data_IF_772857783420
#
_entry.id   IF_772857783420
#
_cell.length_a   1.000
_cell.length_b   1.000
_cell.length_c   1.000
_cell.angle_alpha   90.00
_cell.angle_beta   90.00
_cell.angle_gamma   90.00
#
_symmetry.space_group_name_H-M   'P 1'
#
loop_
_entity.id
_entity.type
_entity.pdbx_description
1 polymer ?
#
# COMPACT_ATOMS: atom_id res chain seq x y z
N UNK A 1 -44.36 62.52 32.00
CA UNK A 1 -42.53 62.15 32.47
C UNK A 1 -42.95 60.77 33.02
N UNK A 2 -42.37 59.65 32.69
CA UNK A 2 -41.67 58.76 33.36
C UNK A 2 -41.41 57.46 32.18
N UNK A 3 -40.12 57.50 31.03
CA UNK A 3 -39.69 56.49 30.13
C UNK A 3 -39.40 54.99 31.07
N UNK A 4 -39.76 54.48 29.84
CA UNK A 4 -39.28 53.04 30.64
C UNK A 4 -38.03 52.63 29.93
N UNK A 5 -37.04 52.50 30.02
CA UNK A 5 -36.27 51.64 29.67
C UNK A 5 -35.76 50.30 29.74
N UNK A 6 -36.10 49.27 28.49
CA UNK A 6 -36.03 47.99 28.21
C UNK A 6 -34.65 47.79 28.58
N UNK A 7 -34.15 47.19 29.30
CA UNK A 7 -32.54 46.78 28.86
C UNK A 7 -32.16 45.00 28.37
N UNK A 8 -31.93 45.17 27.65
CA UNK A 8 -31.61 43.97 26.82
C UNK A 8 -30.61 43.40 27.21
N UNK A 9 -30.28 42.18 27.74
CA UNK A 9 -29.59 41.42 28.45
C UNK A 9 -28.56 40.37 27.09
N UNK A 10 -27.58 41.36 26.30
CA UNK A 10 -26.53 40.32 25.51
C UNK A 10 -25.85 39.53 26.60
N UNK A 11 -26.12 38.09 26.24
CA UNK A 11 -25.79 36.97 26.87
C UNK A 11 -24.45 36.90 24.93
N UNK A 12 -23.50 37.26 25.65
CA UNK A 12 -22.47 36.32 24.56
C UNK A 12 -21.90 35.46 24.65
N UNK A 13 -22.46 34.10 24.07
CA UNK A 13 -21.90 32.61 24.42
C UNK A 13 -20.33 32.61 23.53
N UNK A 14 -19.20 33.15 24.48
CA UNK A 14 -17.92 31.98 23.90
C UNK A 14 -17.92 30.90 24.01
N UNK A 15 -18.03 30.46 22.47
CA UNK A 15 -17.49 29.11 21.93
C UNK A 15 -16.48 29.24 21.83
N UNK A 16 -15.52 28.55 22.86
CA UNK A 16 -14.11 28.20 22.70
C UNK A 16 -13.86 26.85 22.07
N UNK A 17 -13.71 27.13 20.90
CA UNK A 17 -13.79 25.79 20.31
C UNK A 17 -12.11 25.86 20.34
N UNK A 18 -11.73 24.88 21.41
CA UNK A 18 -10.45 23.97 21.61
C UNK A 18 -10.52 22.95 21.10
N UNK A 19 -10.56 22.43 19.29
CA UNK A 19 -10.79 21.25 18.53
C UNK A 19 -9.04 21.36 18.14
N UNK A 20 -8.09 20.50 17.88
CA UNK A 20 -6.98 20.23 17.73
C UNK A 20 -7.61 19.27 16.54
N UNK A 21 -8.14 20.04 16.04
CA UNK A 21 -8.11 19.02 14.39
C UNK A 21 -7.39 18.49 13.80
N UNK A 22 -6.80 16.85 14.14
CA UNK A 22 -6.13 16.21 13.32
C UNK A 22 -6.51 16.30 11.92
N UNK A 23 -5.94 17.05 10.91
CA UNK A 23 -6.23 17.46 9.45
C UNK A 23 -6.64 16.18 8.68
N UNK A 24 -7.56 15.64 8.80
CA UNK A 24 -7.73 14.78 7.98
C UNK A 24 -7.92 15.48 6.24
N UNK A 25 -6.84 14.79 5.18
CA UNK A 25 -6.86 14.75 3.98
C UNK A 25 -8.41 15.08 3.25
N UNK A 26 -8.62 15.76 3.46
CA UNK A 26 -10.43 16.07 2.62
C UNK A 26 -9.85 16.13 1.56
N UNK A 27 -10.90 14.92 0.70
CA UNK A 27 -11.04 14.48 -1.05
C UNK A 27 -12.01 15.93 -1.79
N UNK A 28 -11.02 16.74 -2.43
CA UNK A 28 -11.71 17.51 -3.18
C UNK A 28 -11.77 17.11 -4.90
N UNK A 29 -13.21 16.72 -5.01
CA UNK A 29 -13.19 15.98 -6.45
C UNK A 29 -14.19 14.96 -6.65
N UNK A 30 -14.65 14.58 -7.51
CA UNK A 30 -15.93 14.18 -8.05
C UNK A 30 -16.87 13.01 -7.03
N UNK A 31 -17.49 13.23 -6.73
CA UNK A 31 -18.13 12.16 -5.27
C UNK A 31 -17.69 10.73 -6.12
N UNK A 32 -18.56 10.80 -7.04
CA UNK A 32 -18.27 8.85 -7.77
C UNK A 32 -17.01 8.42 -8.39
N UNK A 33 -15.75 9.09 -7.60
CA UNK A 33 -14.75 8.29 -7.31
C UNK A 33 -13.95 7.79 -6.07
N UNK A 34 -14.56 7.98 -5.16
CA UNK A 34 -14.07 8.08 -3.37
C UNK A 34 -15.18 7.85 -2.83
N UNK A 35 -14.55 6.38 -1.88
CA UNK A 35 -15.09 5.34 -0.83
C UNK A 35 -15.75 4.23 -1.66
N UNK A 36 -16.54 3.89 -1.02
CA UNK A 36 -17.04 2.30 -0.82
C UNK A 36 -16.18 0.98 -0.72
N UNK A 37 -16.25 -0.29 -0.62
CA UNK A 37 -16.02 -1.33 -0.51
C UNK A 37 -15.27 -1.78 -1.45
N UNK A 38 -14.26 -1.95 -1.87
CA UNK A 38 -13.74 -3.60 -2.78
C UNK A 38 -13.65 -4.63 -1.95
N UNK A 39 -14.20 -5.95 -2.47
CA UNK A 39 -13.99 -7.06 -1.76
C UNK A 39 -13.32 -8.31 -2.66
N UNK A 40 -12.06 -8.60 -2.22
CA UNK A 40 -11.30 -9.40 -3.35
C UNK A 40 -11.20 -11.12 -2.24
N UNK A 41 -10.43 -11.43 -3.08
CA UNK A 41 -10.24 -12.77 -2.34
C UNK A 41 -8.97 -13.76 -2.77
N UNK A 42 -8.04 -13.90 -1.86
CA UNK A 42 -7.35 -15.10 -1.97
C UNK A 42 -7.27 -16.32 -2.05
N UNK A 43 -6.69 -17.01 -2.91
CA UNK A 43 -6.75 -18.35 -2.71
C UNK A 43 -5.89 -19.16 -2.34
N UNK A 44 -4.74 -18.65 -1.26
CA UNK A 44 -3.99 -19.27 0.05
C UNK A 44 -4.31 -18.32 0.84
N UNK A 45 -3.46 -18.67 2.16
CA UNK A 45 -3.40 -18.31 3.26
C UNK A 45 -2.69 -17.38 3.15
N UNK A 46 -2.66 -15.89 4.32
CA UNK A 46 -1.73 -15.42 4.73
C UNK A 46 -1.06 -15.52 5.69
N UNK A 47 0.65 -15.64 5.46
CA UNK A 47 1.28 -16.33 6.11
C UNK A 47 2.50 -15.29 6.97
N UNK A 48 2.08 -14.24 6.67
CA UNK A 48 2.77 -13.21 7.70
C UNK A 48 2.66 -11.86 7.30
N UNK A 49 2.08 -10.59 8.01
CA UNK A 49 2.39 -9.19 7.59
C UNK A 49 3.59 -8.64 7.91
N UNK A 50 4.80 -9.26 8.53
CA UNK A 50 6.30 -8.87 9.09
C UNK A 50 6.52 -9.05 7.81
N UNK A 51 7.51 -7.64 6.91
CA UNK A 51 8.16 -7.23 5.78
C UNK A 51 9.05 -8.50 5.62
N UNK A 52 9.91 -8.15 6.89
CA UNK A 52 11.17 -9.14 6.30
C UNK A 52 10.98 -10.87 6.37
N UNK A 53 10.07 -11.32 6.96
CA UNK A 53 9.44 -12.60 5.88
C UNK A 53 8.90 -13.35 5.19
N UNK A 54 8.10 -11.85 4.31
CA UNK A 54 7.25 -12.42 3.29
C UNK A 54 7.79 -12.94 1.79
N UNK A 55 8.09 -13.76 1.51
CA UNK A 55 8.02 -15.00 0.72
C UNK A 55 6.89 -15.32 -0.27
N UNK A 56 5.52 -15.13 0.00
CA UNK A 56 4.44 -15.66 -1.06
C UNK A 56 3.64 -14.84 -1.00
N UNK A 57 2.67 -14.73 -2.24
CA UNK A 57 1.81 -14.04 -2.95
C UNK A 57 0.80 -13.19 -1.83
N UNK A 58 0.60 -14.01 -0.87
CA UNK A 58 -1.01 -13.31 -0.26
C UNK A 58 -0.51 -12.29 0.54
N UNK A 59 1.17 -12.59 1.30
CA UNK A 59 1.86 -11.63 2.55
C UNK A 59 2.27 -10.37 1.58
N UNK A 60 2.36 -10.37 0.19
CA UNK A 60 2.62 -9.42 -0.69
C UNK A 60 2.19 -8.38 -0.75
N UNK A 61 1.04 -8.70 -1.54
CA UNK A 61 -0.46 -8.22 -1.73
C UNK A 61 -0.90 -7.59 -0.38
N UNK A 62 -0.71 -7.80 0.53
CA UNK A 62 -1.39 -7.25 2.02
C UNK A 62 0.15 -6.16 2.68
N UNK A 63 0.94 -6.27 2.78
CA UNK A 63 2.05 -5.70 3.12
C UNK A 63 2.08 -4.42 2.10
N UNK A 64 2.16 -4.49 0.85
CA UNK A 64 2.05 -3.15 -0.10
C UNK A 64 1.06 -2.27 0.24
N UNK A 65 -0.07 -2.71 0.61
CA UNK A 65 -1.45 -1.96 1.32
C UNK A 65 -0.99 -1.50 2.55
N UNK A 66 -0.06 -1.45 3.46
CA UNK A 66 -0.28 -1.15 4.86
C UNK A 66 1.18 -0.67 5.30
N UNK A 67 2.59 -0.94 4.45
CA UNK A 67 3.64 0.20 4.07
C UNK A 67 3.97 0.29 2.96
N UNK A 68 4.88 1.13 3.07
CA UNK A 68 5.44 1.82 2.05
C UNK A 68 7.07 2.07 2.24
N UNK A 69 7.85 1.88 0.94
CA UNK A 69 9.14 2.12 0.55
C UNK A 69 9.45 3.60 0.30
N UNK A 70 10.83 3.23 -0.11
CA UNK A 70 11.45 4.87 -0.65
C UNK A 70 11.19 5.01 -1.52
N UNK A 71 10.63 4.16 -2.55
CA UNK A 71 9.79 3.71 -3.96
C UNK A 71 9.44 2.91 -4.37
N UNK A 72 8.68 2.91 -4.82
CA UNK A 72 7.70 1.88 -5.24
C UNK A 72 7.66 0.91 -7.11
N UNK A 73 6.76 -0.05 -7.04
CA UNK A 73 6.99 -0.34 -8.88
C UNK A 73 5.44 0.36 -9.05
N UNK A 74 5.38 0.58 -10.50
CA UNK A 74 4.29 1.07 -10.86
C UNK A 74 3.19 -0.50 -11.62
N UNK A 75 2.33 -0.56 -10.71
CA UNK A 75 1.95 -2.00 -11.16
C UNK A 75 1.33 -2.25 -12.66
N UNK A 76 1.13 -1.32 -13.53
CA UNK A 76 0.71 -1.12 -14.79
C UNK A 76 2.25 -1.64 -15.59
N UNK A 77 3.32 -1.01 -15.50
CA UNK A 77 4.22 -1.17 -16.29
C UNK A 77 6.05 -1.54 -15.34
N UNK A 78 5.71 -1.63 -14.30
CA UNK A 78 6.64 -2.14 -13.38
C UNK A 78 7.93 -1.31 -13.48
N UNK A 79 7.99 0.14 -13.85
CA UNK A 79 8.71 0.89 -14.10
C UNK A 79 9.04 1.35 -12.42
N UNK A 80 10.00 1.94 -11.43
CA UNK A 80 10.18 2.33 -10.69
C UNK A 80 9.63 4.18 -10.64
N UNK A 81 8.51 4.19 -9.50
CA UNK A 81 7.90 5.59 -9.03
C UNK A 81 8.04 6.17 -7.36
N UNK A 82 8.55 7.08 -7.31
CA UNK A 82 7.97 7.89 -6.03
C UNK A 82 7.58 7.31 -5.34
N UNK A 83 7.45 6.92 -3.70
CA UNK A 83 6.59 6.52 -3.04
C UNK A 83 7.53 7.64 -1.63
N UNK A 84 7.59 7.45 -0.56
CA UNK A 84 8.03 8.08 0.37
C UNK A 84 9.08 9.10 -0.13
N UNK A 85 10.46 8.52 -0.66
CA UNK A 85 11.39 9.36 -1.54
C UNK A 85 10.38 10.19 -2.56
N UNK A 86 10.50 11.47 -2.31
CA UNK A 86 9.50 12.39 -3.77
C UNK A 86 10.86 12.20 -4.63
N UNK A 87 11.93 12.12 -4.31
CA UNK A 87 12.92 12.10 -5.92
C UNK A 87 14.15 11.78 -5.32
N UNK A 88 15.49 10.89 -5.87
CA UNK A 88 16.36 10.82 -5.32
C UNK A 88 17.41 10.92 -6.68
N UNK A 89 18.76 11.15 -6.22
CA UNK A 89 20.27 11.28 -7.24
C UNK A 89 20.56 10.07 -7.42
N UNK A 90 21.50 9.62 -8.48
CA UNK A 90 22.56 8.63 -8.38
C UNK A 90 23.68 9.60 -8.33
N UNK A 91 24.98 9.35 -8.21
CA UNK A 91 25.94 9.74 -8.47
C UNK A 91 27.02 9.18 -10.05
N UNK A 92 27.32 9.56 -10.10
CA UNK A 92 28.91 9.94 -11.33
C UNK A 92 28.95 8.34 -11.34
N UNK A 93 29.26 7.60 -10.57
CA UNK A 93 29.85 6.29 -9.80
C UNK A 93 28.89 4.94 -9.83
N UNK A 94 27.67 5.40 -9.90
CA UNK A 94 26.58 4.63 -9.30
C UNK A 94 26.59 3.56 -7.79
N UNK A 95 27.43 4.75 -7.07
CA UNK A 95 27.33 3.96 -5.96
C UNK A 95 26.77 4.76 -4.31
N UNK A 96 26.47 5.98 -5.19
CA UNK A 96 25.65 6.72 -4.02
C UNK A 96 24.10 6.70 -4.48
N UNK A 97 23.31 6.57 -3.26
CA UNK A 97 21.59 7.27 -3.82
C UNK A 97 21.47 7.91 -2.69
N UNK A 98 21.51 8.99 -2.83
CA UNK A 98 20.49 10.27 -2.37
C UNK A 98 19.14 10.63 -2.32
N UNK A 99 18.42 9.95 -1.55
CA UNK A 99 17.14 9.97 -1.21
C UNK A 99 16.27 11.51 -0.65
N UNK A 100 15.11 12.03 -1.11
CA UNK A 100 14.58 13.52 -0.64
C UNK A 100 13.55 12.63 -0.39
N UNK A 101 13.00 12.69 1.09
CA UNK A 101 11.78 12.21 1.57
C UNK A 101 11.00 12.89 1.52
N UNK A 102 9.68 12.68 1.49
CA UNK A 102 8.53 13.38 1.46
C UNK A 102 8.65 14.42 3.39
N UNK A 103 7.80 15.28 3.78
CA UNK A 103 7.83 16.12 4.93
C UNK A 103 6.51 15.62 5.56
N UNK A 104 5.53 14.84 4.94
CA UNK A 104 4.14 14.99 5.33
C UNK A 104 4.06 12.93 5.28
N UNK A 105 4.73 12.49 5.25
CA UNK A 105 4.36 11.07 5.84
C UNK A 105 4.72 10.57 7.51
N UNK A 106 2.98 9.61 7.63
CA UNK A 106 3.27 9.57 9.26
C UNK A 106 3.24 8.07 9.00
N UNK A 107 3.30 7.37 10.09
CA UNK A 107 3.23 5.76 10.74
C UNK A 107 1.16 6.16 10.75
N UNK A 108 0.52 5.11 10.77
CA UNK A 108 -0.77 4.71 11.12
C UNK A 108 -0.91 5.11 12.52
N UNK A 109 -1.74 5.23 13.12
CA UNK A 109 -1.93 5.69 14.32
C UNK A 109 -2.66 4.25 15.36
N UNK A 110 -1.77 4.09 16.06
CA UNK A 110 -1.76 3.46 17.02
C UNK A 110 -1.55 3.62 18.24
N UNK A 111 -1.75 2.51 19.74
CA UNK A 111 -1.77 2.49 20.86
C UNK A 111 -0.04 2.35 21.17
N UNK A 112 0.93 1.99 20.66
CA UNK A 112 1.94 1.79 20.43
C UNK A 112 3.18 2.97 20.51
N UNK A 113 2.06 4.16 19.65
CA UNK A 113 2.63 5.52 19.78
C UNK A 113 2.03 5.81 21.03
N UNK A 114 3.03 7.59 21.74
CA UNK A 114 2.43 8.38 22.33
C UNK A 114 1.10 9.12 22.18
N UNK A 115 -0.11 8.73 23.15
CA UNK A 115 -1.45 9.21 22.76
C UNK A 115 -1.96 8.52 22.12
N UNK A 116 -1.80 7.46 21.16
CA UNK A 116 -2.25 6.77 20.16
C UNK A 116 -1.88 7.06 18.56
N UNK A 117 -1.15 8.00 18.74
CA UNK A 117 -1.18 8.69 17.27
C UNK A 117 0.12 8.94 16.67
N UNK A 118 0.12 8.40 15.47
CA UNK A 118 0.87 8.02 14.62
C UNK A 118 2.45 9.35 14.46
N UNK A 119 3.58 8.95 14.63
CA UNK A 119 3.99 10.39 14.39
C UNK A 119 4.88 9.94 12.89
N UNK A 120 5.61 11.54 12.87
CA UNK A 120 6.11 11.32 11.21
C UNK A 120 7.21 10.26 11.18
N UNK A 121 7.09 10.17 9.96
CA UNK A 121 8.17 9.13 9.32
C UNK A 121 9.42 10.19 9.34
N UNK A 122 10.71 9.38 9.11
CA UNK A 122 12.33 10.13 9.25
C UNK A 122 13.09 9.14 8.43
N UNK A 123 13.97 9.80 8.21
CA UNK A 123 15.34 8.66 7.40
C UNK A 123 15.86 7.99 8.79
N UNK A 124 15.80 8.57 9.39
CA UNK A 124 16.26 7.69 10.88
C UNK A 124 15.15 6.21 11.23
N UNK A 125 14.05 6.37 10.93
CA UNK A 125 13.15 4.94 10.83
C UNK A 125 13.38 4.03 9.74
N UNK A 126 14.24 4.74 8.05
CA UNK A 126 14.88 3.96 7.50
C UNK A 126 16.28 3.33 7.55
N UNK A 127 16.70 4.20 8.02
CA UNK A 127 18.09 3.05 8.69
C UNK A 127 17.61 1.85 10.28
N UNK A 128 16.43 2.16 11.09
CA UNK A 128 16.43 1.32 11.60
C UNK A 128 16.00 0.03 11.00
N UNK A 129 15.06 0.28 9.98
CA UNK A 129 14.46 -0.83 9.04
C UNK A 129 15.32 -1.45 8.19
N UNK A 130 16.29 -0.88 7.74
CA UNK A 130 17.45 -1.64 7.48
C UNK A 130 18.23 -2.36 7.99
N UNK A 131 19.09 -2.12 9.51
CA UNK A 131 19.11 -2.49 10.58
C UNK A 131 18.56 -3.75 10.48
N UNK A 132 17.28 -3.31 10.95
CA UNK A 132 16.24 -4.76 11.19
C UNK A 132 16.34 -5.74 10.20
N UNK A 133 16.13 -5.90 8.77
CA UNK A 133 16.29 -6.21 7.56
C UNK A 133 17.84 -6.45 7.19
N UNK A 134 18.50 -6.54 8.18
CA UNK A 134 20.54 -6.35 8.14
C UNK A 134 20.55 -7.83 9.58
N UNK A 135 19.71 -7.76 10.28
CA UNK A 135 19.71 -8.84 11.51
C UNK A 135 19.41 -10.41 11.45
N UNK A 136 19.59 -11.10 11.66
CA UNK A 136 19.66 -12.84 11.49
C UNK A 136 18.66 -12.55 12.40
N UNK A 137 17.69 -13.61 11.75
CA UNK A 137 16.32 -14.24 12.60
C UNK A 137 15.50 -15.24 11.78
N UNK A 138 15.16 -15.86 12.04
CA UNK A 138 14.35 -17.05 11.69
C UNK A 138 13.20 -15.98 10.80
N UNK A 139 13.15 -15.43 11.40
CA UNK A 139 11.68 -14.50 10.75
C UNK A 139 12.20 -13.36 9.84
N UNK A 140 13.10 -13.59 9.60
CA UNK A 140 14.30 -12.39 8.47
C UNK A 140 15.12 -13.07 7.48
N UNK A 141 14.20 -13.19 6.18
CA UNK A 141 14.51 -13.74 5.54
C UNK A 141 15.14 -13.12 3.93
N UNK A 142 15.06 -12.14 4.04
CA UNK A 142 14.82 -11.23 2.78
C UNK A 142 16.35 -10.01 2.95
N UNK A 143 17.48 -10.62 3.83
CA UNK A 143 18.13 -9.66 3.91
C UNK A 143 19.41 -9.87 2.39
N UNK A 144 19.28 -11.19 1.97
CA UNK A 144 20.16 -11.06 0.71
C UNK A 144 19.61 -10.99 -0.54
N UNK A 145 19.89 -10.13 -1.37
CA UNK A 145 18.98 -9.67 -2.85
C UNK A 145 18.20 -8.32 -2.60
N UNK A 146 18.21 -7.82 -1.48
CA UNK A 146 17.15 -6.17 -1.28
C UNK A 146 18.40 -5.42 -0.68
N UNK A 147 19.20 -5.87 0.71
CA UNK A 147 19.98 -4.35 1.05
C UNK A 147 21.42 -4.77 1.24
N UNK A 148 21.79 -6.56 0.82
CA UNK A 148 23.30 -7.05 1.32
C UNK A 148 24.19 -6.09 0.22
N UNK A 149 23.69 -5.16 -0.50
CA UNK A 149 24.76 -4.17 -1.62
C UNK A 149 25.01 -3.35 -0.76
N UNK A 150 24.29 -2.97 -0.04
CA UNK A 150 24.71 -1.33 1.03
C UNK A 150 26.22 -2.00 1.80
N UNK A 151 27.38 -0.70 1.57
CA UNK A 151 28.48 -0.93 2.03
C UNK A 151 28.62 -1.24 3.53
N UNK A 152 28.91 -2.31 4.12
CA UNK A 152 28.96 -2.82 5.38
C UNK A 152 28.04 -3.55 5.82
N UNK A 153 26.58 -3.40 5.19
CA UNK A 153 25.42 -4.31 5.54
C UNK A 153 25.71 -5.69 5.73
N UNK A 154 26.53 -6.26 5.24
CA UNK A 154 26.71 -8.03 5.43
C UNK A 154 27.66 -8.30 6.71
N UNK A 155 28.51 -7.27 7.20
CA UNK A 155 29.27 -7.19 8.60
C UNK A 155 28.33 -6.85 9.45
N UNK A 156 27.37 -6.19 9.27
CA UNK A 156 26.55 -5.84 10.29
C UNK A 156 25.27 -7.58 10.55
N UNK A 157 24.83 -7.56 9.54
CA UNK A 157 24.30 -9.18 9.42
C UNK A 157 25.25 -10.47 10.20
N UNK A 158 26.53 -10.36 9.63
CA UNK A 158 26.91 -11.16 10.61
C UNK A 158 27.73 -11.28 11.91
N UNK A 159 27.97 -9.78 12.14
CA UNK A 159 27.90 -9.46 13.98
C UNK A 159 26.52 -9.44 14.57
N UNK A 160 25.42 -9.49 13.98
CA UNK A 160 23.86 -9.43 14.17
C UNK A 160 23.84 -10.87 15.09
N UNK A 161 24.37 -12.10 15.00
CA UNK A 161 24.02 -13.08 15.51
C UNK A 161 23.91 -13.41 16.63
N UNK A 162 24.51 -12.63 17.51
CA UNK A 162 24.82 -12.59 18.67
C UNK A 162 23.72 -11.00 19.60
N UNK A 163 22.66 -10.88 18.83
CA UNK A 163 22.17 -10.02 18.89
C UNK A 163 22.36 -8.30 18.35
N UNK A 164 21.95 -7.25 18.68
CA UNK A 164 22.13 -6.06 17.43
C UNK A 164 23.47 -5.89 17.95
N UNK A 165 24.47 -5.20 17.12
CA UNK A 165 25.82 -4.93 16.69
C UNK A 165 25.58 -3.48 17.50
N UNK A 166 26.76 -3.05 18.30
CA UNK A 166 27.30 -1.88 18.93
C UNK A 166 27.46 -0.80 17.93
N UNK A 167 27.50 -1.18 16.72
CA UNK A 167 27.63 0.24 15.45
C UNK A 167 26.45 0.12 14.51
N UNK A 168 26.73 0.67 13.76
CA UNK A 168 25.32 0.69 12.59
C UNK A 168 26.36 0.56 11.00
N UNK A 169 25.18 0.37 10.49
CA UNK A 169 25.51 0.04 9.07
C UNK A 169 26.27 1.30 7.75
N UNK A 170 27.81 1.36 8.09
CA UNK A 170 28.59 2.35 7.06
C UNK A 170 27.93 2.96 6.28
N UNK A 171 27.55 2.24 5.18
CA UNK A 171 26.62 2.85 3.79
C UNK A 171 25.08 3.22 4.14
N UNK A 172 24.82 3.91 5.47
CA UNK A 172 23.09 3.85 5.61
C UNK A 172 23.88 5.43 6.23
N UNK A 173 23.20 6.61 5.61
CA UNK A 173 23.85 8.10 6.20
C UNK A 173 22.91 8.55 6.07
N UNK A 174 22.06 9.04 7.64
CA UNK A 174 21.75 9.93 7.38
C UNK A 174 22.10 11.31 8.02
N UNK A 175 21.80 12.41 6.80
CA UNK A 175 21.91 13.57 6.94
C UNK A 175 21.33 14.48 7.55
N UNK A 176 19.52 14.49 7.59
CA UNK A 176 19.17 14.87 8.41
C UNK A 176 16.95 14.21 8.12
N UNK A 177 16.12 14.56 8.86
CA UNK A 177 15.20 13.52 9.02
C UNK A 177 14.70 13.26 7.54
N UNK A 178 14.84 14.23 6.78
CA UNK A 178 14.16 13.92 5.21
C UNK A 178 15.22 14.07 4.04
N UNK A 179 16.65 13.58 4.29
CA UNK A 179 17.26 13.12 3.84
C UNK A 179 18.27 11.51 4.01
N UNK A 180 18.27 10.66 2.87
CA UNK A 180 19.09 9.60 3.70
C UNK A 180 20.15 9.37 2.05
N UNK A 181 21.39 8.79 2.41
CA UNK A 181 22.15 8.72 1.28
C UNK A 181 22.43 6.76 1.81
N UNK A 182 22.31 6.15 0.57
CA UNK A 182 22.85 4.79 0.71
C UNK A 182 24.21 4.28 -0.38
N UNK A 183 25.04 3.99 0.09
CA UNK A 183 26.38 3.80 -0.59
C UNK A 183 26.59 2.76 -0.33
N UNK A 184 26.86 2.36 -1.83
CA UNK A 184 26.83 0.41 -2.57
C UNK A 184 28.62 -0.03 -2.15
N UNK A 185 28.68 -1.47 -1.66
CA UNK A 185 29.93 -1.51 -1.91
C UNK A 185 30.47 -1.40 -3.18
N UNK A 186 29.51 -1.63 -4.54
CA UNK A 186 30.00 -1.33 -5.73
C UNK A 186 29.08 -0.84 -6.51
N UNK A 187 29.33 -0.39 -7.42
CA UNK A 187 28.41 0.00 -8.58
C UNK A 187 26.84 -0.58 -8.88
N UNK A 188 26.02 -0.22 -8.89
CA UNK A 188 24.86 -0.81 -9.25
C UNK A 188 23.62 0.01 -9.26
N UNK A 189 23.31 0.92 -10.81
CA UNK A 189 22.43 1.39 -11.43
C UNK A 189 21.00 1.22 -11.05
N UNK A 190 20.85 -0.32 -11.39
CA UNK A 190 19.45 -1.06 -10.93
C UNK A 190 18.93 -1.23 -9.30
N UNK A 191 20.03 -1.02 -8.45
CA UNK A 191 19.74 -0.89 -6.89
C UNK A 191 18.52 -0.49 -6.22
N UNK A 192 18.01 0.47 -7.29
CA UNK A 192 16.41 1.01 -6.94
C UNK A 192 15.30 -0.04 -7.09
N UNK A 193 15.41 -0.82 -8.33
CA UNK A 193 14.81 -1.59 -8.13
C UNK A 193 14.65 -2.73 -6.58
N UNK A 194 15.70 -2.86 -6.17
CA UNK A 194 15.75 -4.14 -4.94
C UNK A 194 15.15 -2.96 -3.81
N UNK A 195 15.14 -1.52 -3.95
CA UNK A 195 14.62 -0.79 -3.22
C UNK A 195 12.99 -0.42 -3.05
N UNK A 196 12.32 -1.23 -4.11
CA UNK A 196 10.92 -1.39 -4.40
C UNK A 196 10.42 -2.94 -4.19
N UNK A 197 11.29 -3.28 -3.33
CA UNK A 197 10.32 -4.78 -2.56
C UNK A 197 10.08 -4.67 -1.51
N UNK A 198 9.05 -5.35 -1.53
CA UNK A 198 8.39 -5.14 -0.01
C UNK A 198 8.47 -5.30 1.09
N UNK A 199 9.99 -5.85 1.18
CA UNK A 199 10.70 -6.17 2.61
C UNK A 199 11.32 -4.95 2.73
N UNK A 200 12.09 -3.94 1.52
CA UNK A 200 12.65 -2.40 1.50
C UNK A 200 11.93 -1.21 1.90
N UNK A 201 10.73 -1.71 2.98
CA UNK A 201 9.96 -0.68 3.77
C UNK A 201 10.54 -0.05 5.25
N UNK A 202 9.40 0.70 5.48
CA UNK A 202 9.78 1.39 6.26
C UNK A 202 9.14 0.92 7.70
N UNK A 203 9.18 0.55 8.63
CA UNK A 203 9.09 0.35 9.84
C UNK A 203 9.09 0.99 11.35
N UNK A 204 7.85 1.27 12.25
CA UNK A 204 8.20 1.77 13.04
C UNK A 204 8.85 1.15 13.92
N UNK A 205 9.66 1.47 14.85
CA UNK A 205 10.44 0.61 16.06
C UNK A 205 9.59 1.00 17.18
N UNK A 206 8.46 1.58 17.52
CA UNK A 206 7.74 1.62 19.03
C UNK A 206 6.91 0.02 18.35
N UNK A 207 6.69 0.13 17.76
CA UNK A 207 5.72 -0.76 16.82
C UNK A 207 6.15 -2.11 17.25
N UNK A 208 7.65 -2.32 16.67
CA UNK A 208 8.46 -3.58 16.30
C UNK A 208 8.84 -3.93 17.92
N UNK A 209 8.82 -3.32 18.81
CA UNK A 209 9.41 -3.65 20.34
C UNK A 209 7.93 -3.50 20.91
N UNK A 210 7.31 -3.33 20.52
CA UNK A 210 5.79 -3.69 21.34
C UNK A 210 5.16 -4.52 21.04
N UNK A 211 5.07 -4.93 19.52
CA UNK A 211 4.44 -6.61 18.68
C UNK A 211 5.39 -7.22 18.50
N UNK A 212 6.59 -7.08 18.16
CA UNK A 212 7.13 -7.79 17.46
C UNK A 212 6.96 -8.25 16.09
N UNK A 213 7.12 -8.99 15.47
CA UNK A 213 6.67 -9.73 13.91
C UNK A 213 5.31 -9.14 13.46
N UNK A 214 4.45 -9.20 14.85
CA UNK A 214 2.80 -9.24 14.74
C UNK A 214 2.72 -7.16 14.58
N UNK A 215 3.47 -6.75 14.21
CA UNK A 215 2.98 -5.40 14.37
C UNK A 215 1.87 -4.29 13.40
N UNK A 216 1.92 -5.27 12.07
CA UNK A 216 0.91 -4.65 11.26
C UNK A 216 0.62 -3.10 11.16
N UNK A 217 1.33 -2.21 12.17
CA UNK A 217 1.72 -0.50 11.52
C UNK A 217 2.51 -0.29 10.94
N UNK A 218 1.72 0.36 9.66
CA UNK A 218 2.84 0.79 8.89
C UNK A 218 2.71 2.45 8.33
N UNK A 219 3.01 2.66 7.14
CA UNK A 219 2.44 3.69 6.75
C UNK A 219 1.59 4.36 5.69
N UNK A 220 1.33 2.92 4.75
CA UNK A 220 0.99 2.91 3.50
C UNK A 220 -0.66 3.17 3.48
N UNK A 221 -1.25 3.50 2.22
CA UNK A 221 -2.82 3.74 1.99
C UNK A 221 -3.90 3.27 2.96
N UNK A 222 -3.54 2.01 3.32
CA UNK A 222 -4.45 0.96 4.31
C UNK A 222 -4.18 0.78 5.45
N UNK A 223 -4.77 0.56 6.35
CA UNK A 223 -4.91 -0.12 7.77
C UNK A 223 -5.08 -1.30 8.48
N UNK A 224 -3.95 -1.88 8.81
CA UNK A 224 -3.82 -3.53 9.13
C UNK A 224 -4.82 -3.05 11.07
N UNK A 225 -5.85 -3.11 11.18
CA UNK A 225 -6.08 -2.83 13.11
C UNK A 225 -5.58 -4.51 13.25
N UNK A 226 -6.45 -5.52 13.04
CA UNK A 226 -5.82 -6.78 13.79
C UNK A 226 -6.70 -7.66 12.54
N UNK A 227 -5.45 -8.83 12.61
CA UNK A 227 -5.78 -9.92 12.27
C UNK A 227 -6.55 -10.90 12.15
N UNK A 228 -7.71 -11.36 11.42
CA UNK A 228 -8.73 -11.97 11.35
C UNK A 228 -8.89 -13.45 12.31
N UNK A 229 -9.40 -13.81 13.42
CA UNK A 229 -9.73 -15.11 13.62
C UNK A 229 -9.44 -16.16 12.27
N UNK A 230 -9.08 -17.99 12.25
CA UNK A 230 -9.00 -18.23 10.98
C UNK A 230 -10.25 -18.28 10.59
N UNK A 231 -9.99 -18.22 9.09
CA UNK A 231 -11.42 -18.61 8.51
C UNK A 231 -12.36 -17.36 8.22
N UNK A 232 -12.23 -15.69 8.81
CA UNK A 232 -12.91 -14.59 8.90
C UNK A 232 -12.41 -13.88 7.73
N UNK A 233 -12.72 -12.70 7.17
CA UNK A 233 -12.00 -11.90 5.98
C UNK A 233 -11.34 -10.80 7.23
N UNK A 234 -9.89 -10.81 6.39
CA UNK A 234 -9.10 -9.17 6.83
C UNK A 234 -10.44 -8.29 6.01
N UNK A 235 -9.60 -7.33 7.16
CA UNK A 235 -10.31 -6.03 6.65
C UNK A 235 -8.92 -5.03 6.71
N UNK A 236 -8.91 -4.09 5.69
CA UNK A 236 -8.06 -3.16 5.20
C UNK A 236 -9.47 -1.91 5.33
N UNK A 237 -8.67 -1.11 6.46
CA UNK A 237 -9.62 0.67 6.19
C UNK A 237 -8.49 1.64 6.07
N UNK A 238 -8.99 2.54 5.55
CA UNK A 238 -8.94 3.79 4.62
C UNK A 238 -7.35 4.27 5.67
N UNK A 239 -6.42 5.14 5.73
CA UNK A 239 -5.42 5.74 5.84
C UNK A 239 -5.61 7.21 5.53
N UNK A 240 -6.86 7.96 6.04
CA UNK A 240 -6.91 9.19 6.13
C UNK A 240 -6.05 10.44 6.31
N UNK A 241 -4.82 9.46 6.41
CA UNK A 241 -3.33 10.77 6.57
C UNK A 241 -2.74 10.44 5.31
N UNK A 242 -3.11 9.29 4.42
CA UNK A 242 -2.42 9.10 3.34
C UNK A 242 -1.73 10.09 2.48
N UNK A 243 -0.30 10.43 2.66
CA UNK A 243 0.21 11.68 1.55
C UNK A 243 0.43 11.65 0.17
N UNK A 244 0.22 10.52 -0.36
CA UNK A 244 0.27 10.39 -2.26
C UNK A 244 -1.36 11.24 -3.05
N UNK A 245 -0.91 11.65 -3.86
CA UNK A 245 -2.20 12.43 -4.27
C UNK A 245 -1.76 11.56 -6.31
N UNK A 246 -2.86 11.90 -6.74
CA UNK A 246 -3.06 11.79 -7.91
C UNK A 246 -2.52 13.35 -9.00
N UNK A 247 -2.49 12.84 -9.78
CA UNK A 247 -2.15 14.06 -10.84
C UNK A 247 -3.15 15.19 -10.69
N UNK A 248 -4.32 14.99 -10.90
CA UNK A 248 -5.33 15.94 -10.10
C UNK A 248 -5.10 16.99 -8.68
N UNK A 249 -4.27 16.34 -7.92
CA UNK A 249 -4.37 16.39 -6.63
C UNK A 249 -5.29 15.81 -5.33
N UNK A 250 -5.97 14.63 -5.70
CA UNK A 250 -7.00 14.01 -4.87
C UNK A 250 -5.81 13.39 -4.05
N UNK A 251 -6.12 13.12 -3.03
CA UNK A 251 -5.60 12.19 -1.67
C UNK A 251 -5.87 10.54 -2.24
N UNK A 252 -5.00 9.55 -2.12
CA UNK A 252 -5.11 8.16 -2.15
C UNK A 252 -5.46 8.23 -0.66
N UNK A 253 -5.90 6.89 -0.44
CA UNK A 253 -6.58 5.81 -1.36
C UNK A 253 -7.68 6.24 -1.98
N UNK A 254 -8.33 5.54 -2.92
CA UNK A 254 -9.98 6.40 -3.15
C UNK A 254 -10.52 5.41 -2.38
N UNK A 255 -10.78 4.29 -1.75
CA UNK A 255 -11.42 3.22 -1.45
C UNK A 255 -11.75 3.21 0.34
N UNK A 256 -12.91 3.16 0.70
CA UNK A 256 -13.00 3.22 1.82
C UNK A 256 -12.21 2.21 3.29
N UNK A 257 -12.26 0.67 2.59
CA UNK A 257 -12.43 0.04 2.69
C UNK A 257 -11.95 -1.23 1.89
N UNK A 258 -11.17 -2.39 1.98
CA UNK A 258 -10.53 -3.70 1.54
C UNK A 258 -10.91 -4.77 2.05
N UNK A 259 -12.29 -5.69 1.52
CA UNK A 259 -12.05 -6.96 2.60
C UNK A 259 -11.94 -7.92 1.57
N UNK A 260 -10.90 -8.77 2.04
CA UNK A 260 -10.08 -10.03 1.59
C UNK A 260 -10.37 -11.35 1.97
N UNK A 261 -11.31 -11.75 1.27
CA UNK A 261 -11.53 -12.96 1.66
C UNK A 261 -10.62 -14.65 1.41
N UNK A 262 -10.24 -15.64 2.02
CA UNK A 262 -9.71 -16.70 1.66
C UNK A 262 -10.15 -17.89 1.38
N UNK A 263 -10.61 -17.99 -0.02
CA UNK A 263 -11.10 -19.23 -0.49
C UNK A 263 -10.62 -19.66 -1.31
N UNK A 264 -10.23 -21.16 -1.23
CA UNK A 264 -9.19 -22.05 -2.14
C UNK A 264 -9.19 -22.19 -3.38
N UNK A 265 -10.60 -22.61 -3.43
CA UNK A 265 -10.85 -23.42 -4.69
C UNK A 265 -11.37 -22.33 -5.82
N UNK A 266 -10.75 -22.07 -6.99
CA UNK A 266 -11.44 -21.42 -8.06
C UNK A 266 -12.82 -21.37 -8.64
N UNK A 267 -12.87 -22.76 -8.42
CA UNK A 267 -15.04 -23.08 -8.84
C UNK A 267 -15.70 -21.74 -7.34
N UNK A 268 -15.30 -22.18 -6.27
CA UNK A 268 -16.01 -21.10 -5.62
C UNK A 268 -15.95 -20.17 -5.57
N UNK A 269 -14.85 -18.86 -5.54
CA UNK A 269 -14.65 -17.88 -6.18
C UNK A 269 -15.09 -17.64 -7.27
N UNK A 270 -15.00 -18.20 -8.14
CA UNK A 270 -15.86 -17.81 -9.41
C UNK A 270 -17.54 -17.83 -8.87
N UNK A 271 -18.29 -18.74 -8.37
CA UNK A 271 -19.32 -18.78 -7.85
C UNK A 271 -19.60 -17.09 -6.96
N UNK A 272 -18.76 -16.97 -5.74
CA UNK A 272 -18.44 -15.72 -5.09
C UNK A 272 -18.66 -14.54 -5.76
N UNK A 273 -18.25 -14.58 -6.85
CA UNK A 273 -18.01 -12.81 -7.69
C UNK A 273 -19.60 -13.01 -8.35
N UNK A 274 -20.07 -14.18 -8.88
CA UNK A 274 -21.35 -14.22 -9.71
C UNK A 274 -22.64 -13.63 -8.62
N UNK A 275 -22.22 -14.32 -7.33
CA UNK A 275 -23.08 -13.96 -6.37
C UNK A 275 -23.33 -12.25 -5.78
N UNK A 276 -22.23 -11.61 -6.63
CA UNK A 276 -21.42 -10.79 -6.08
C UNK A 276 -20.89 -10.27 -4.66
N UNK A 277 -20.18 -11.19 -4.24
CA UNK A 277 -20.09 -11.33 -3.01
C UNK A 277 -18.51 -10.61 -3.66
N UNK A 278 -17.83 -11.13 -4.30
CA UNK A 278 -16.40 -10.38 -4.75
C UNK A 278 -16.36 -9.42 -6.14
N UNK A 279 -15.62 -8.27 -6.29
CA UNK A 279 -15.42 -7.42 -7.06
C UNK A 279 -14.40 -7.58 -7.59
N UNK A 280 -13.32 -8.37 -7.76
CA UNK A 280 -12.56 -8.68 -8.44
C UNK A 280 -12.09 -10.04 -8.05
N UNK A 281 -11.89 -11.05 -9.43
CA UNK A 281 -11.22 -12.51 -9.10
C UNK A 281 -9.78 -11.40 -10.49
N UNK A 282 -8.28 -12.65 -9.40
CA UNK A 282 -7.21 -12.41 -10.10
C UNK A 282 -5.95 -13.16 -10.65
N UNK A 283 -5.76 -13.70 -11.73
CA UNK A 283 -4.96 -14.50 -12.15
C UNK A 283 -5.60 -16.33 -12.21
N UNK A 284 -7.27 -15.65 -13.22
CA UNK A 284 -7.54 -16.90 -13.57
C UNK A 284 -6.50 -17.77 -14.86
N UNK A 285 -7.06 -18.65 -14.82
CA UNK A 285 -6.49 -19.52 -15.78
C UNK A 285 -7.28 -19.56 -16.94
N UNK A 286 -6.59 -19.65 -18.11
CA UNK A 286 -7.76 -19.59 -19.38
C UNK A 286 -8.61 -20.57 -19.85
N UNK A 287 -8.39 -22.02 -18.74
CA UNK A 287 -9.17 -23.22 -18.67
C UNK A 287 -10.65 -23.08 -18.40
N UNK A 288 -10.86 -21.91 -17.21
CA UNK A 288 -11.90 -21.63 -16.59
C UNK A 288 -12.90 -20.78 -18.03
N UNK A 289 -12.46 -19.66 -18.26
CA UNK A 289 -12.87 -18.35 -19.03
C UNK A 289 -13.86 -18.95 -19.71
N UNK A 290 -13.92 -19.72 -20.89
CA UNK A 290 -14.86 -20.47 -21.75
C UNK A 290 -15.71 -20.42 -21.28
N UNK A 291 -16.18 -21.22 -19.77
CA UNK A 291 -17.19 -21.91 -19.50
C UNK A 291 -17.88 -20.78 -18.96
N UNK A 292 -17.07 -19.74 -17.81
CA UNK A 292 -18.15 -18.51 -17.10
C UNK A 292 -18.26 -17.59 -18.15
N UNK A 293 -17.38 -17.13 -19.41
CA UNK A 293 -18.41 -16.92 -20.08
C UNK A 293 -19.41 -17.10 -20.49
N UNK A 294 -19.62 -18.38 -21.43
CA UNK A 294 -21.03 -19.12 -21.31
C UNK A 294 -22.24 -19.10 -20.48
N UNK A 295 -21.67 -19.10 -19.08
CA UNK A 295 -22.64 -18.88 -18.15
C UNK A 295 -23.36 -17.85 -18.25
N UNK A 296 -22.49 -16.74 -18.15
CA UNK A 296 -22.30 -15.47 -17.88
C UNK A 296 -22.76 -14.63 -18.90
N UNK A 297 -22.50 -14.73 -20.18
CA UNK A 297 -22.94 -14.54 -21.55
C UNK A 297 -23.73 -12.65 -21.64
N UNK A 298 -25.12 -12.83 -20.82
CA UNK A 298 -26.05 -12.15 -20.64
C UNK A 298 -25.17 -10.78 -20.11
N UNK A 299 -24.53 -10.82 -18.82
CA UNK A 299 -23.77 -9.90 -18.14
C UNK A 299 -22.72 -8.71 -18.38
N UNK A 300 -21.80 -9.90 -19.77
CA UNK A 300 -20.74 -9.78 -20.54
C UNK A 300 -21.37 -8.83 -21.92
N UNK A 301 -22.70 -8.79 -22.11
CA UNK A 301 -23.33 -8.52 -23.36
C UNK A 301 -23.92 -7.06 -23.14
N UNK A 302 -24.24 -7.23 -22.01
CA UNK A 302 -25.05 -5.93 -21.26
C UNK A 302 -24.07 -4.65 -21.64
N UNK A 303 -25.58 -3.30 -21.72
CA UNK A 303 -25.28 -2.33 -22.05
C UNK A 303 -25.20 -1.48 -20.94
N UNK A 304 -24.22 -0.54 -20.05
CA UNK A 304 -22.81 -0.97 -20.08
C UNK A 304 -22.49 -2.77 -19.47
N UNK A 305 -22.00 -3.28 -19.96
CA UNK A 305 -21.47 -4.47 -19.34
C UNK A 305 -21.45 -4.19 -18.20
N UNK A 306 -21.82 -5.65 -17.36
CA UNK A 306 -21.81 -6.09 -15.71
C UNK A 306 -20.08 -6.57 -15.25
N UNK A 307 -19.85 -7.30 -16.36
CA UNK A 307 -18.33 -8.23 -15.67
C UNK A 307 -17.43 -7.72 -16.76
N UNK A 308 -16.46 -7.32 -16.54
CA UNK A 308 -15.07 -7.14 -17.64
C UNK A 308 -14.12 -8.57 -17.30
N UNK A 309 -13.46 -8.86 -19.01
CA UNK A 309 -12.17 -9.50 -18.43
C UNK A 309 -10.89 -8.92 -19.23
N UNK A 310 -9.95 -8.74 -18.03
CA UNK A 310 -8.66 -8.07 -18.32
C UNK A 310 -7.86 -9.37 -18.61
N UNK A 311 -7.28 -9.36 -19.73
CA UNK A 311 -5.83 -9.97 -19.64
C UNK A 311 -4.56 -9.74 -19.22
N UNK A 312 -4.00 -10.41 -18.05
CA UNK A 312 -2.81 -10.14 -17.87
C UNK A 312 -1.46 -9.92 -18.39
N UNK A 313 -1.55 -8.83 -19.21
CA UNK A 313 -0.39 -8.45 -20.30
C UNK A 313 1.13 -9.08 -19.74
N UNK A 314 1.33 -10.69 -20.31
CA UNK A 314 2.75 -10.63 -20.46
C UNK A 314 3.25 -11.85 -21.06
N UNK A 315 4.32 -11.63 -22.31
CA UNK A 315 4.90 -12.91 -23.12
C UNK A 315 5.04 -14.10 -22.61
N UNK A 316 4.15 -14.96 -22.26
CA UNK A 316 4.47 -15.97 -21.75
C UNK A 316 3.54 -17.39 -21.99
N UNK A 317 3.73 -18.30 -22.03
CA UNK A 317 2.41 -19.76 -22.75
C UNK A 317 1.56 -20.07 -21.93
N UNK A 318 1.31 -19.32 -20.57
CA UNK A 318 -0.14 -19.22 -20.47
C UNK A 318 -0.77 -17.90 -19.66
N UNK A 319 -1.66 -17.43 -20.93
CA UNK A 319 -2.08 -16.26 -20.41
C UNK A 319 -3.40 -16.39 -19.33
N UNK A 320 -3.10 -15.48 -18.18
CA UNK A 320 -3.98 -15.04 -16.90
C UNK A 320 -4.94 -13.88 -16.94
N UNK A 321 -5.97 -14.21 -16.50
CA UNK A 321 -7.50 -13.26 -17.01
C UNK A 321 -7.59 -12.93 -15.04
N UNK A 322 -7.93 -11.84 -15.50
CA UNK A 322 -8.98 -10.46 -14.16
C UNK A 322 -10.39 -10.57 -14.96
N UNK A 323 -10.90 -10.87 -13.53
CA UNK A 323 -12.48 -10.76 -13.84
C UNK A 323 -12.80 -10.00 -12.87
N UNK A 324 -13.37 -8.47 -13.15
CA UNK A 324 -13.40 -7.44 -11.93
C UNK A 324 -15.20 -7.35 -12.97
N UNK A 325 -15.89 -6.73 -11.84
CA UNK A 325 -17.09 -5.43 -12.15
C UNK A 325 -16.64 -4.47 -13.12
N UNK A 326 -17.30 -4.31 -13.86
CA UNK A 326 -17.43 -2.65 -14.79
C UNK A 326 -17.11 -1.45 -14.26
N UNK A 327 -18.11 -1.37 -12.40
CA UNK A 327 -18.11 -0.68 -11.74
C UNK A 327 -16.51 -0.24 -10.88
N UNK A 328 -15.35 -1.26 -11.25
CA UNK A 328 -14.24 -1.38 -10.80
C UNK A 328 -12.81 -0.59 -11.54
N UNK A 329 -12.65 0.86 -11.36
CA UNK A 329 -11.38 1.32 -12.11
C UNK A 329 -9.98 0.99 -11.68
N UNK A 330 -8.67 1.58 -12.77
CA UNK A 330 -7.59 1.86 -11.95
C UNK A 330 -6.98 0.11 -11.23
N UNK A 331 -7.81 -0.88 -11.89
CA UNK A 331 -7.22 -2.31 -11.39
C UNK A 331 -6.03 -2.84 -12.15
N UNK A 332 -4.94 -2.96 -11.55
CA UNK A 332 -3.38 -3.35 -12.36
C UNK A 332 -3.49 -4.62 -11.79
N UNK A 333 -3.20 -5.84 -12.10
CA UNK A 333 -1.60 -6.74 -11.92
C UNK A 333 -0.80 -7.28 -12.80
N UNK A 334 0.13 -7.76 -12.79
CA UNK A 334 1.15 -8.29 -13.21
C UNK A 334 1.79 -9.88 -12.67
N UNK A 335 2.68 -10.14 -13.74
CA UNK A 335 3.78 -11.58 -12.79
C UNK A 335 4.03 -11.36 -11.90
N UNK A 336 4.72 -10.19 -11.28
CA UNK A 336 5.83 -9.69 -10.22
C UNK A 336 4.59 -9.78 -9.03
N UNK A 337 3.11 -10.15 -9.17
CA UNK A 337 2.56 -9.86 -7.97
C UNK A 337 2.72 -8.46 -7.48
N UNK A 338 3.01 -7.80 -8.12
CA UNK A 338 2.75 -6.01 -7.97
C UNK A 338 1.38 -5.29 -7.65
N UNK A 339 1.03 -5.35 -6.63
CA UNK A 339 -0.37 -4.87 -6.57
C UNK A 339 -0.86 -3.43 -5.80
N UNK A 340 -1.04 -2.47 -6.07
CA UNK A 340 -1.52 -1.15 -5.27
C UNK A 340 -3.21 -0.46 -5.70
N UNK A 341 -3.61 -0.83 -4.50
CA UNK A 341 -5.43 -1.06 -4.14
C UNK A 341 -5.89 0.70 -4.00
N UNK A 342 -4.42 1.61 -3.73
CA UNK A 342 -4.87 2.94 -3.78
C UNK A 342 -5.67 3.84 -4.44
N UNK A 343 -4.75 3.51 -5.61
CA UNK A 343 -5.30 3.99 -7.40
C UNK A 343 -6.55 3.31 -7.33
N UNK A 344 -6.98 2.09 -7.45
CA UNK A 344 -8.93 1.62 -7.44
C UNK A 344 -9.59 2.44 -6.62
N UNK A 345 -10.78 2.50 -7.58
CA UNK A 345 -11.70 3.31 -7.18
C UNK A 345 -13.20 2.51 -7.93
N UNK A 346 -14.14 2.49 -7.08
CA UNK A 346 -15.53 2.25 -7.66
C UNK A 346 -16.71 3.15 -8.02
N UNK A 347 -17.18 3.08 -9.25
CA UNK A 347 -17.87 4.12 -9.65
C UNK A 347 -18.76 3.64 -10.71
N UNK A 348 -19.65 4.83 -11.46
CA UNK A 348 -20.90 4.74 -11.91
C UNK A 348 -20.34 4.60 -13.64
N UNK A 349 -20.59 3.31 -14.50
CA UNK A 349 -19.73 3.17 -15.29
C UNK A 349 -20.61 3.59 -16.29
N UNK A 350 -21.63 4.68 -16.15
CA UNK A 350 -22.40 5.51 -17.11
C UNK A 350 -21.73 6.63 -17.07
N UNK A 351 -21.44 7.36 -16.03
CA UNK A 351 -20.71 8.70 -15.71
C UNK A 351 -18.90 8.89 -15.89
N UNK A 352 -18.57 7.55 -17.09
CA UNK A 352 -17.16 7.60 -17.26
C UNK A 352 -16.91 9.00 -18.23
N UNK A 353 -15.87 10.00 -17.86
CA UNK A 353 -15.26 10.53 -19.50
C UNK A 353 -14.80 9.17 -20.41
N UNK A 354 -14.75 10.08 -21.30
CA UNK A 354 -14.04 9.74 -22.40
C UNK A 354 -12.25 9.03 -22.45
N UNK A 355 -11.74 10.21 -21.53
CA UNK A 355 -10.63 9.18 -21.25
C UNK A 355 -10.33 7.83 -20.29
N UNK A 356 -11.94 8.15 -19.69
CA UNK A 356 -11.82 6.68 -18.81
C UNK A 356 -12.50 5.41 -19.29
N UNK A 357 -13.13 5.83 -20.42
CA UNK A 357 -13.97 4.67 -21.20
C UNK A 357 -12.51 4.09 -22.00
N UNK A 358 -11.46 5.16 -22.85
CA UNK A 358 -10.64 4.72 -23.43
C UNK A 358 -9.60 4.01 -22.36
N UNK A 359 -9.07 4.06 -21.41
CA UNK A 359 -8.33 3.19 -20.46
C UNK A 359 -9.50 2.12 -19.77
N UNK A 360 -10.32 2.26 -20.01
CA UNK A 360 -11.15 0.61 -19.49
C UNK A 360 -11.44 0.04 -20.48
N UNK A 361 -11.20 0.45 -21.98
CA UNK A 361 -11.21 -0.23 -23.61
C UNK A 361 -9.62 -0.67 -24.23
N UNK A 362 -9.18 -0.25 -23.74
CA UNK A 362 -7.69 -0.31 -24.39
C UNK A 362 -6.55 -1.66 -23.26
N UNK A 363 -7.70 -1.85 -22.66
CA UNK A 363 -7.36 -3.25 -21.29
C UNK A 363 -7.65 -5.02 -21.91
#
# INVERSE_FOLDING_TARGET
MKGTIIFCCLVLFFLVSCGSSDKVNERKGNENKFGGTLRINETDLLLTTYPPSANDKVSSHIISQVYDGLVKYDPNNLSIVPAIAKRWEIDTSGTVYTFYLRDNVYFHDNPCFKGGKGRKVTAEDFKFSFELLSSQSEENNRFNGTIDQIKGAKKFYEASAMGRPGFDIEGVEVVCDTVLKLHLEKENPLYIYLLADISAVVLPWEAIEEYGTGSGVGSGPFILENLPPKGENLVLTRNNKYYLQDEQGNYLPYLDTIIISFEPTTVKELTMFEQGKLDIITGLTGDYIPDFIAENISRFESNPPEFIIDGSDDFAAYELYNIRKSDVYNFFSNRMNVLDLSIVYKGDPQELTKEEEEQATEL
#
